data_IF_110074587574
#
_entry.id   IF_110074587574
#
_cell.length_a   1.000
_cell.length_b   1.000
_cell.length_c   1.000
_cell.angle_alpha   90.00
_cell.angle_beta   90.00
_cell.angle_gamma   90.00
#
_symmetry.space_group_name_H-M   'P 1'
#
loop_
_entity.id
_entity.type
_entity.pdbx_description
1 polymer ?
#
# COMPACT_ATOMS: atom_id res chain seq x y z
N UNK A 1 -33.86 -48.41 -1.09
CA UNK A 1 -32.76 -47.84 -1.51
C UNK A 1 -32.64 -46.60 -1.21
N UNK A 2 -32.33 -46.33 0.11
CA UNK A 2 -32.40 -45.09 1.17
C UNK A 2 -31.25 -44.27 0.54
N UNK A 3 -31.27 -42.97 -0.54
CA UNK A 3 -30.50 -41.92 -0.62
C UNK A 3 -29.94 -41.07 0.90
N UNK A 4 -28.85 -41.56 1.44
CA UNK A 4 -28.17 -40.94 2.01
C UNK A 4 -27.68 -39.78 1.83
N UNK A 5 -28.61 -38.78 2.51
CA UNK A 5 -28.61 -37.05 1.90
C UNK A 5 -26.75 -36.88 3.07
N UNK A 6 -25.79 -36.24 2.35
CA UNK A 6 -24.87 -35.68 3.15
C UNK A 6 -25.31 -34.85 4.37
N UNK A 7 -24.43 -35.26 5.18
CA UNK A 7 -24.59 -34.21 6.52
C UNK A 7 -24.35 -32.76 6.37
N UNK A 8 -25.60 -31.94 6.27
CA UNK A 8 -25.40 -30.38 6.66
C UNK A 8 -24.22 -30.47 7.23
N UNK A 9 -23.69 -30.32 8.28
CA UNK A 9 -22.32 -30.15 9.32
C UNK A 9 -21.15 -30.50 8.20
N UNK A 10 -21.54 -31.49 7.65
CA UNK A 10 -19.86 -31.87 6.73
C UNK A 10 -20.04 -31.30 5.66
N UNK A 11 -20.80 -31.03 4.71
CA UNK A 11 -21.10 -30.14 3.87
C UNK A 11 -20.54 -28.42 4.13
N UNK A 12 -20.81 -28.10 5.03
CA UNK A 12 -20.28 -26.88 5.72
C UNK A 12 -19.03 -26.74 6.16
N UNK A 13 -18.33 -27.75 6.59
CA UNK A 13 -16.87 -27.85 7.05
C UNK A 13 -15.94 -27.98 5.83
N UNK A 14 -16.82 -28.60 4.39
CA UNK A 14 -15.98 -29.25 3.43
C UNK A 14 -16.03 -27.26 2.76
N UNK A 15 -16.92 -27.38 2.76
CA UNK A 15 -16.70 -25.70 1.80
C UNK A 15 -16.26 -24.68 2.85
N UNK A 16 -16.09 -24.85 4.22
CA UNK A 16 -14.72 -23.65 4.83
C UNK A 16 -13.57 -24.26 4.89
N UNK A 17 -13.14 -25.64 4.51
CA UNK A 17 -12.26 -25.82 4.49
C UNK A 17 -11.30 -25.69 2.79
N UNK A 18 -12.50 -25.95 1.96
CA UNK A 18 -11.80 -25.20 0.37
C UNK A 18 -11.97 -23.87 0.11
N UNK A 19 -12.57 -22.82 0.92
CA UNK A 19 -12.61 -21.59 1.25
C UNK A 19 -11.16 -21.26 1.95
N UNK A 20 -10.80 -21.92 2.73
CA UNK A 20 -9.55 -21.46 3.34
C UNK A 20 -8.48 -22.34 2.77
N UNK A 21 -8.51 -22.99 1.93
CA UNK A 21 -7.52 -23.75 1.15
C UNK A 21 -7.09 -22.96 -0.31
N UNK A 22 -8.25 -21.58 -0.42
CA UNK A 22 -8.59 -20.89 -1.52
C UNK A 22 -7.42 -19.69 -1.21
N UNK A 23 -6.90 -19.35 0.00
CA UNK A 23 -6.21 -18.14 -0.12
C UNK A 23 -4.66 -18.10 0.78
N UNK A 24 -4.31 -17.38 0.21
CA UNK A 24 -2.66 -16.95 0.87
C UNK A 24 -2.63 -16.00 1.63
N UNK A 25 -2.46 -17.54 3.38
CA UNK A 25 -2.53 -16.44 4.45
C UNK A 25 -1.22 -15.73 4.84
N UNK A 26 -0.18 -16.54 4.20
CA UNK A 26 1.12 -16.00 3.85
C UNK A 26 1.24 -13.92 3.67
N UNK A 27 0.19 -13.96 2.55
CA UNK A 27 0.41 -11.97 2.53
C UNK A 27 -0.44 -11.68 3.12
N UNK A 28 -1.41 -12.47 3.61
CA UNK A 28 -1.93 -11.44 5.10
C UNK A 28 -1.77 -10.91 5.72
N UNK A 29 -0.61 -12.36 6.50
CA UNK A 29 0.58 -12.37 7.60
C UNK A 29 1.36 -11.29 7.15
N UNK A 30 2.14 -10.77 6.00
CA UNK A 30 2.86 -9.93 5.58
C UNK A 30 2.24 -8.34 5.91
N UNK A 31 1.29 -8.10 5.26
CA UNK A 31 0.38 -7.07 5.24
C UNK A 31 0.17 -6.46 6.94
N UNK A 32 -0.13 -7.59 7.83
CA UNK A 32 -0.16 -7.51 9.52
C UNK A 32 0.97 -6.92 9.63
N UNK A 33 2.04 -7.84 9.84
CA UNK A 33 3.06 -7.19 10.40
C UNK A 33 3.65 -6.00 9.74
N UNK A 34 3.76 -5.32 8.06
CA UNK A 34 3.26 -4.25 8.01
C UNK A 34 3.11 -3.02 8.66
N UNK A 35 1.88 -3.32 8.71
CA UNK A 35 0.65 -2.85 9.19
C UNK A 35 0.84 -2.42 10.79
N UNK A 36 1.41 -2.87 11.42
CA UNK A 36 1.65 -2.86 12.90
C UNK A 36 3.03 -2.17 13.09
N UNK A 37 4.07 -2.86 11.87
CA UNK A 37 5.36 -2.18 11.96
C UNK A 37 5.23 -0.23 11.44
N UNK A 38 3.95 0.32 10.52
CA UNK A 38 3.53 1.43 10.41
C UNK A 38 3.01 1.98 11.38
N UNK A 39 2.14 1.44 11.82
CA UNK A 39 1.71 1.79 13.42
C UNK A 39 2.68 2.48 14.49
N UNK A 40 3.18 1.70 14.47
CA UNK A 40 4.55 1.84 15.49
C UNK A 40 5.54 3.29 14.95
N UNK A 41 6.35 3.34 13.80
CA UNK A 41 6.39 4.00 13.32
C UNK A 41 5.62 5.36 13.26
N UNK A 42 4.34 5.53 12.92
CA UNK A 42 3.30 6.97 13.46
C UNK A 42 3.70 6.67 14.60
N UNK A 43 3.69 5.99 15.47
CA UNK A 43 3.96 6.75 16.98
C UNK A 43 5.07 7.30 17.45
N UNK A 44 6.23 6.62 17.02
CA UNK A 44 7.36 7.30 17.12
C UNK A 44 7.80 8.10 16.64
N UNK A 45 6.69 8.56 15.43
CA UNK A 45 6.82 10.42 14.45
C UNK A 45 6.14 11.12 15.44
N UNK A 46 4.92 10.51 15.81
CA UNK A 46 4.30 11.55 16.87
C UNK A 46 5.25 12.01 18.27
N UNK A 47 5.78 10.82 18.58
CA UNK A 47 6.35 11.48 19.96
C UNK A 47 7.67 12.42 19.84
N UNK A 48 8.10 12.35 18.10
CA UNK A 48 9.64 12.61 18.15
C UNK A 48 9.07 14.40 17.51
N UNK A 49 7.90 14.42 16.84
CA UNK A 49 7.70 15.51 16.19
C UNK A 49 6.49 16.43 16.86
N UNK A 50 5.54 15.79 17.50
CA UNK A 50 4.60 16.26 18.66
C UNK A 50 4.66 16.82 20.08
N UNK A 51 5.82 15.26 20.42
CA UNK A 51 6.33 15.36 21.89
C UNK A 51 7.69 15.46 22.25
N UNK A 52 8.41 16.31 21.33
CA UNK A 52 9.96 16.49 21.47
C UNK A 52 10.67 15.43 21.91
N UNK A 53 10.15 14.26 22.27
CA UNK A 53 10.76 12.82 22.65
C UNK A 53 12.36 12.53 21.57
N UNK A 54 12.93 12.55 22.46
CA UNK A 54 14.34 12.15 21.38
C UNK A 54 13.94 10.74 20.95
N UNK A 55 14.01 10.07 19.77
CA UNK A 55 14.41 8.97 19.87
C UNK A 55 15.70 8.59 18.58
N UNK A 56 16.53 7.78 19.29
CA UNK A 56 18.22 8.07 18.51
C UNK A 56 17.61 7.20 17.11
N UNK A 57 18.22 7.72 16.00
CA UNK A 57 18.36 7.47 14.95
C UNK A 57 16.79 7.41 14.10
N UNK A 58 15.98 8.18 14.45
CA UNK A 58 14.45 8.11 13.83
C UNK A 58 14.76 9.02 12.75
N UNK A 59 15.40 10.19 13.22
CA UNK A 59 15.67 11.51 12.20
C UNK A 59 16.76 11.18 11.07
N UNK A 60 17.42 10.02 11.38
CA UNK A 60 18.60 9.16 10.19
C UNK A 60 18.16 8.40 9.52
N UNK A 61 19.52 8.12 8.68
CA UNK A 61 19.04 6.94 7.91
C UNK A 61 18.13 5.53 8.57
N UNK A 62 18.72 5.13 9.73
CA UNK A 62 17.49 3.74 10.28
C UNK A 62 16.25 4.62 10.00
N UNK A 63 15.88 5.54 10.18
CA UNK A 63 14.24 6.04 10.44
C UNK A 63 13.79 5.87 9.10
N UNK A 64 14.50 6.50 8.12
CA UNK A 64 14.43 6.65 6.84
C UNK A 64 14.25 5.02 6.00
N UNK A 65 15.09 4.30 6.18
CA UNK A 65 14.98 3.17 5.63
C UNK A 65 13.67 2.51 6.58
N UNK A 66 13.37 2.20 7.48
CA UNK A 66 12.13 1.79 8.40
C UNK A 66 10.63 2.34 7.45
N UNK A 67 11.05 3.61 7.09
CA UNK A 67 9.72 4.31 6.61
C UNK A 67 9.89 3.63 4.92
N UNK A 68 11.01 3.23 4.29
CA UNK A 68 11.19 2.75 2.94
C UNK A 68 10.55 1.60 3.06
N UNK A 69 10.98 1.00 3.74
CA UNK A 69 10.65 -1.09 4.04
C UNK A 69 8.80 -1.08 4.08
N UNK A 70 8.50 -0.19 4.97
CA UNK A 70 6.75 -0.15 5.01
C UNK A 70 6.06 0.27 3.63
N UNK A 71 6.70 1.29 2.99
CA UNK A 71 5.62 2.09 2.10
C UNK A 71 5.96 0.50 0.71
N UNK A 72 7.41 0.04 0.29
CA UNK A 72 7.78 -0.58 -0.59
C UNK A 72 6.85 -1.88 -0.86
N UNK A 73 7.05 -2.70 0.86
CA UNK A 73 6.31 -3.67 1.09
C UNK A 73 4.66 -3.58 0.64
N UNK A 74 4.04 -2.28 1.31
CA UNK A 74 2.59 -2.36 1.11
C UNK A 74 2.30 -1.91 -0.52
N UNK A 75 2.73 -1.39 -1.01
CA UNK A 75 2.75 -0.70 -2.64
C UNK A 75 2.91 -2.00 -3.18
N UNK A 76 4.26 -2.68 -3.39
CA UNK A 76 4.20 -4.04 -4.33
C UNK A 76 3.08 -5.12 -3.68
N UNK A 77 3.45 -5.33 -2.54
CA UNK A 77 2.31 -6.46 -2.14
C UNK A 77 0.65 -6.43 -2.92
N UNK A 78 0.28 -4.59 -2.73
CA UNK A 78 -0.88 -4.54 -3.19
C UNK A 78 -0.99 -4.25 -4.93
N UNK A 79 -0.28 -4.11 -5.39
CA UNK A 79 0.09 -4.56 -7.35
C UNK A 79 0.10 -6.29 -7.12
N UNK A 80 0.95 -7.22 -6.38
CA UNK A 80 0.97 -8.73 -6.75
C UNK A 80 -0.77 -9.36 -6.43
N UNK A 81 -1.26 -8.38 -5.20
CA UNK A 81 -2.64 -8.58 -4.37
C UNK A 81 -3.64 -7.95 -5.74
N UNK A 82 -3.67 -7.58 -6.19
CA UNK A 82 -4.19 -7.20 -7.80
C UNK A 82 -4.77 -8.22 -8.39
N UNK A 83 -3.61 -8.77 -8.95
CA UNK A 83 -4.25 -9.99 -9.63
C UNK A 83 -4.72 -11.28 -8.71
N UNK A 84 -4.71 -11.58 -7.54
CA UNK A 84 -5.70 -12.85 -7.17
C UNK A 84 -6.87 -12.37 -6.89
N UNK A 85 -7.63 -11.31 -7.02
CA UNK A 85 -8.75 -10.84 -7.25
C UNK A 85 -9.62 -11.49 -8.46
N UNK A 86 -10.97 -12.41 -8.61
CA UNK A 86 -11.99 -12.45 -9.35
C UNK A 86 -11.84 -11.15 -10.13
N UNK A 87 -11.77 -11.62 -11.48
CA UNK A 87 -11.69 -10.79 -12.65
C UNK A 87 -13.08 -9.97 -13.07
N UNK A 88 -13.52 -9.35 -11.86
CA UNK A 88 -14.90 -8.55 -12.30
C UNK A 88 -14.47 -6.96 -12.63
N UNK A 89 -14.49 -6.31 -13.26
CA UNK A 89 -13.84 -5.10 -13.66
C UNK A 89 -14.62 -4.03 -12.71
N UNK A 90 -16.12 -4.21 -12.81
CA UNK A 90 -16.90 -3.32 -11.48
C UNK A 90 -16.52 -3.14 -10.18
N UNK A 91 -16.06 -4.57 -9.77
CA UNK A 91 -15.13 -4.50 -8.21
C UNK A 91 -13.90 -4.40 -7.81
N UNK A 92 -13.28 -4.39 -8.92
CA UNK A 92 -11.54 -2.95 -9.01
C UNK A 92 -11.98 -1.54 -8.81
N UNK A 93 -13.12 -1.60 -10.20
CA UNK A 93 -13.49 -0.16 -10.76
C UNK A 93 -14.02 0.65 -8.77
N UNK A 94 -14.99 -0.04 -8.54
CA UNK A 94 -15.75 0.06 -6.83
C UNK A 94 -14.55 0.28 -5.89
N UNK A 95 -13.45 -0.45 -5.41
CA UNK A 95 -12.24 -0.65 -4.71
C UNK A 95 -11.84 0.87 -5.27
N UNK A 96 -10.61 0.61 -6.32
CA UNK A 96 -10.16 2.39 -6.67
C UNK A 96 -10.73 3.64 -6.10
N UNK A 97 -11.97 3.57 -6.65
CA UNK A 97 -13.13 4.65 -6.03
C UNK A 97 -13.45 4.76 -4.44
N UNK A 98 -13.38 3.64 -4.06
CA UNK A 98 -13.26 3.27 -2.64
C UNK A 98 -12.13 4.18 -1.38
N UNK A 99 -11.06 3.66 -2.16
CA UNK A 99 -9.83 4.04 -1.97
C UNK A 99 -9.04 5.77 -2.08
N UNK A 100 -9.80 6.06 -3.49
CA UNK A 100 -9.60 7.47 -3.81
C UNK A 100 -10.36 8.74 -2.72
N UNK A 101 -11.97 8.14 -2.28
CA UNK A 101 -12.85 8.75 -1.79
C UNK A 101 -11.99 8.30 0.08
N UNK A 102 -11.66 7.49 0.29
CA UNK A 102 -10.98 7.64 1.61
C UNK A 102 -9.86 8.40 1.84
N UNK A 103 -8.78 8.76 0.78
CA UNK A 103 -7.61 9.59 1.09
C UNK A 103 -8.22 10.94 0.30
N UNK A 104 -9.36 11.34 -0.15
CA UNK A 104 -10.07 12.43 -0.28
C UNK A 104 -10.78 13.01 1.43
N UNK A 105 -11.09 12.08 1.73
CA UNK A 105 -11.46 12.19 2.86
C UNK A 105 -10.13 12.63 3.90
N UNK A 106 -9.22 11.75 4.17
CA UNK A 106 -7.92 12.25 4.76
C UNK A 106 -7.21 13.79 4.78
N UNK A 107 -7.34 13.93 3.27
CA UNK A 107 -7.03 15.12 2.51
C UNK A 107 -8.25 15.95 3.48
N UNK A 108 -9.48 16.51 3.45
CA UNK A 108 -10.18 17.28 3.71
C UNK A 108 -10.10 17.37 5.39
N UNK A 109 -9.92 16.18 5.97
CA UNK A 109 -10.03 16.04 8.00
C UNK A 109 -8.47 16.62 7.79
N UNK A 110 -7.04 16.59 7.54
CA UNK A 110 -5.90 17.06 7.78
C UNK A 110 -6.31 18.90 7.62
N UNK A 111 -6.60 19.25 6.44
CA UNK A 111 -6.95 20.67 5.58
C UNK A 111 -7.73 21.20 7.22
N UNK A 112 -8.85 20.60 7.89
CA UNK A 112 -10.32 21.39 8.39
C UNK A 112 -9.46 21.09 10.02
N UNK A 113 -9.00 19.73 10.33
CA UNK A 113 -8.53 19.61 11.80
C UNK A 113 -6.87 19.90 11.93
N UNK A 114 -6.02 19.93 11.50
CA UNK A 114 -4.54 19.41 10.84
C UNK A 114 -4.02 21.08 10.06
N UNK A 115 -4.04 21.87 9.93
CA UNK A 115 -3.52 22.54 8.83
C UNK A 115 -2.05 22.03 8.42
N UNK A 116 -1.47 22.33 9.21
CA UNK A 116 0.48 22.18 9.62
C UNK A 116 0.80 20.28 9.17
N UNK A 117 0.08 19.87 9.45
CA UNK A 117 -0.07 18.18 8.99
C UNK A 117 -0.84 17.77 7.66
N UNK A 118 -0.92 18.93 6.42
CA UNK A 118 -1.44 19.08 5.31
C UNK A 118 -1.65 17.33 4.71
N UNK A 119 -2.19 16.38 4.45
CA UNK A 119 -2.03 15.58 3.68
C UNK A 119 -2.68 15.83 1.79
N UNK A 120 -1.90 15.58 0.98
CA UNK A 120 -2.41 16.03 0.13
C UNK A 120 -2.05 14.62 -1.30
N UNK A 121 -2.89 13.92 -1.89
CA UNK A 121 -2.22 12.93 -2.90
C UNK A 121 -1.24 11.84 -1.57
N UNK A 122 -2.28 11.94 -0.49
CA UNK A 122 -1.67 10.37 0.44
C UNK A 122 -1.56 8.85 -0.45
N UNK A 123 -1.05 8.60 0.42
CA UNK A 123 -0.77 7.06 0.00
C UNK A 123 -2.24 5.96 -0.50
N UNK A 124 -3.21 6.56 0.42
CA UNK A 124 -4.65 5.70 -0.23
C UNK A 124 -4.94 6.32 -1.73
N UNK A 125 -4.75 7.62 -1.74
CA UNK A 125 -5.14 8.26 -2.80
C UNK A 125 -4.24 7.69 -4.04
N UNK A 126 -3.33 7.59 -3.75
CA UNK A 126 -2.19 6.77 -4.94
C UNK A 126 -2.44 4.82 -5.06
N UNK A 127 -3.20 4.24 -4.01
CA UNK A 127 -4.10 3.48 -4.14
C UNK A 127 -4.86 3.46 -4.94
N UNK A 128 -5.79 4.27 -4.80
CA UNK A 128 -6.87 4.41 -5.81
C UNK A 128 -7.04 4.66 -7.08
N UNK A 129 -6.06 5.30 -7.36
CA UNK A 129 -5.67 5.76 -8.75
C UNK A 129 -4.95 4.32 -9.14
N UNK A 130 -3.59 4.14 -8.10
CA UNK A 130 -3.12 2.62 -9.26
C UNK A 130 -3.77 1.90 -9.60
N UNK A 131 -4.97 1.36 -8.60
CA UNK A 131 -5.67 0.18 -8.96
C UNK A 131 -7.09 0.63 -10.24
N UNK A 132 -7.08 2.13 -9.91
CA UNK A 132 -8.79 2.38 -11.51
C UNK A 132 -7.01 2.47 -12.73
N UNK A 133 -5.99 2.94 -12.33
CA UNK A 133 -5.12 2.89 -13.48
C UNK A 133 -4.42 1.65 -14.03
N UNK A 134 -4.38 0.63 -13.11
CA UNK A 134 -3.46 -0.72 -13.41
C UNK A 134 -5.45 -1.67 -13.93
N UNK A 135 -6.47 -1.27 -13.34
CA UNK A 135 -8.10 -2.08 -14.37
C UNK A 135 -7.99 -1.35 -16.00
N UNK A 136 -7.34 -0.24 -16.08
CA UNK A 136 -7.77 0.35 -17.41
C UNK A 136 -6.71 -0.32 -18.52
N UNK A 137 -5.40 -0.29 -17.54
CA UNK A 137 -4.73 -0.97 -18.86
C UNK A 137 -4.36 -2.19 -18.66
N UNK A 138 -5.30 -3.02 -17.79
CA UNK A 138 -5.19 -4.53 -17.84
C UNK A 138 -5.09 -5.30 -19.36
N UNK A 139 -5.94 -4.85 -20.38
CA UNK A 139 -6.00 -5.57 -21.51
C UNK A 139 -4.53 -5.66 -22.03
N UNK A 140 -3.66 -4.34 -21.62
CA UNK A 140 -2.31 -4.03 -22.20
C UNK A 140 -1.15 -5.24 -21.86
N UNK A 141 -1.41 -4.80 -20.28
CA UNK A 141 -0.53 -5.50 -19.14
C UNK A 141 -0.82 -7.45 -19.88
N UNK A 142 -1.56 -7.47 -19.91
CA UNK A 142 -2.13 -9.04 -20.27
C UNK A 142 -0.95 -9.50 -21.63
N UNK A 143 -0.90 -8.71 -22.53
CA UNK A 143 -0.31 -8.93 -23.68
C UNK A 143 1.12 -9.02 -24.11
N UNK A 144 1.47 -7.64 -22.03
CA UNK A 144 3.00 -7.94 -22.04
C UNK A 144 3.70 -9.07 -21.68
N UNK A 145 4.95 -9.71 -21.85
CA UNK A 145 5.75 -10.65 -21.34
C UNK A 145 6.07 -10.27 -19.88
N UNK A 146 5.68 -11.44 -19.20
CA UNK A 146 5.48 -11.12 -17.82
C UNK A 146 6.83 -10.26 -16.66
N UNK A 147 8.26 -11.44 -17.63
CA UNK A 147 9.42 -10.42 -16.86
C UNK A 147 10.05 -9.23 -17.26
N UNK A 148 9.34 -9.24 -18.66
CA UNK A 148 10.03 -8.06 -19.62
C UNK A 148 9.61 -6.54 -18.85
N UNK A 149 7.53 -6.59 -18.41
CA UNK A 149 7.21 -6.05 -17.81
C UNK A 149 7.90 -5.69 -16.30
N UNK A 150 8.38 -6.76 -15.68
CA UNK A 150 8.81 -6.32 -14.42
C UNK A 150 10.12 -5.89 -14.63
N UNK A 151 11.19 -6.36 -15.21
CA UNK A 151 12.19 -5.45 -15.41
C UNK A 151 12.00 -4.19 -15.84
N UNK A 152 11.45 -3.90 -16.84
CA UNK A 152 11.00 -2.32 -17.36
C UNK A 152 10.36 -1.61 -16.04
N UNK A 153 9.23 -1.95 -15.21
CA UNK A 153 8.92 -1.38 -14.31
C UNK A 153 9.81 -1.23 -12.94
N UNK A 154 10.68 -2.29 -13.14
CA UNK A 154 11.81 -2.12 -12.09
C UNK A 154 12.91 -0.77 -12.60
N UNK A 155 13.40 -0.95 -13.59
CA UNK A 155 14.08 0.04 -14.29
C UNK A 155 13.64 1.53 -14.03
N UNK A 156 12.32 1.27 -14.63
CA UNK A 156 11.11 2.86 -14.66
C UNK A 156 11.16 3.55 -12.62
N UNK A 157 11.16 2.27 -12.12
CA UNK A 157 10.85 2.69 -10.91
C UNK A 157 12.16 3.46 -10.09
N UNK A 158 13.15 3.29 -10.42
CA UNK A 158 14.34 3.64 -10.06
C UNK A 158 14.87 4.59 -10.62
N UNK A 159 14.49 4.83 -12.26
CA UNK A 159 15.11 5.67 -12.96
C UNK A 159 13.75 7.18 -12.75
N UNK A 160 13.11 6.71 -11.89
CA UNK A 160 11.81 7.73 -11.69
C UNK A 160 11.46 8.45 -10.24
N UNK A 161 12.47 7.95 -9.19
CA UNK A 161 12.86 7.91 -7.82
C UNK A 161 13.03 9.18 -7.39
N UNK A 162 13.38 10.33 -8.15
CA UNK A 162 13.87 11.37 -7.97
C UNK A 162 13.13 12.43 -8.55
N UNK A 163 11.97 12.11 -9.30
CA UNK A 163 11.07 13.00 -10.37
C UNK A 163 10.03 13.90 -9.44
N UNK A 164 10.27 13.89 -7.85
CA UNK A 164 9.52 14.66 -7.10
C UNK A 164 10.54 15.35 -7.03
N UNK A 165 11.70 15.53 -7.22
CA UNK A 165 12.71 16.70 -6.67
C UNK A 165 13.76 17.00 -8.25
N UNK A 166 12.73 16.86 -8.74
CA UNK A 166 13.18 17.68 -10.15
C UNK A 166 14.16 17.29 -11.28
N UNK A 167 14.20 15.60 -11.01
CA UNK A 167 15.37 15.07 -11.66
C UNK A 167 14.94 13.53 -11.79
N UNK A 168 15.53 12.69 -12.97
CA UNK A 168 15.51 11.26 -13.38
C UNK A 168 16.90 10.51 -12.86
N UNK A 169 16.64 9.86 -11.92
CA UNK A 169 17.64 9.38 -10.90
C UNK A 169 17.08 8.89 -9.45
N UNK A 170 17.96 8.02 -8.70
CA UNK A 170 17.78 7.70 -7.30
C UNK A 170 18.53 7.86 -6.50
N UNK A 171 17.36 7.97 -5.39
CA UNK A 171 18.39 8.46 -3.85
C UNK A 171 19.10 9.74 -4.19
N UNK A 172 19.55 10.53 -5.02
CA UNK A 172 20.50 11.26 -4.55
C UNK A 172 21.32 11.51 -5.76
N UNK A 173 21.34 10.10 -6.60
CA UNK A 173 21.94 10.07 -7.91
C UNK A 173 21.19 10.32 -9.20
N UNK A 174 21.99 11.81 -9.24
CA UNK A 174 20.75 12.80 -10.62
C UNK A 174 21.44 12.35 -11.73
N UNK A 175 20.64 11.77 -12.71
CA UNK A 175 21.33 11.26 -13.81
C UNK A 175 20.79 12.69 -15.06
N UNK A 176 19.35 13.55 -14.72
CA UNK A 176 18.90 14.67 -16.41
C UNK A 176 17.91 14.98 -15.31
N UNK A 177 18.42 16.37 -15.37
CA UNK A 177 17.63 17.59 -14.35
C UNK A 177 16.40 17.49 -15.60
N UNK A 178 14.92 17.24 -14.87
CA UNK A 178 13.70 17.56 -15.55
C UNK A 178 13.30 18.88 -15.93
N UNK A 179 12.87 19.79 -17.08
CA UNK A 179 11.98 20.38 -17.34
C UNK A 179 11.29 21.55 -16.37
N UNK A 180 11.48 22.83 -15.96
CA UNK A 180 10.56 23.90 -14.69
C UNK A 180 9.44 23.25 -15.08
N UNK A 181 8.24 23.80 -16.88
CA UNK A 181 7.36 23.74 -17.05
C UNK A 181 6.25 22.08 -16.70
N UNK A 182 7.01 20.98 -16.37
CA UNK A 182 6.72 20.25 -15.32
C UNK A 182 6.16 20.43 -13.99
N UNK A 183 7.04 21.33 -13.63
CA UNK A 183 6.92 21.71 -12.17
C UNK A 183 5.39 23.33 -12.21
N UNK A 184 4.89 23.46 -13.11
CA UNK A 184 3.92 24.66 -13.29
C UNK A 184 2.61 24.46 -13.15
N UNK A 185 2.04 23.20 -13.05
CA UNK A 185 0.62 22.74 -13.16
C UNK A 185 0.30 22.08 -11.70
N UNK A 186 -0.89 22.43 -11.24
CA UNK A 186 -1.24 22.26 -9.82
C UNK A 186 -1.69 20.32 -9.94
N UNK A 187 -2.10 19.73 -11.43
CA UNK A 187 -2.85 18.93 -11.24
C UNK A 187 -1.42 17.54 -11.83
N UNK A 188 -0.24 18.36 -12.07
CA UNK A 188 0.76 18.03 -12.33
C UNK A 188 1.56 16.74 -10.87
N UNK A 189 0.90 17.45 -9.48
CA UNK A 189 1.91 16.83 -8.68
C UNK A 189 1.11 15.86 -8.33
N UNK A 190 -0.07 14.90 -9.32
CA UNK A 190 -0.42 13.76 -8.93
C UNK A 190 0.48 13.24 -9.98
N UNK A 191 0.73 13.41 -10.77
CA UNK A 191 1.93 12.58 -11.58
C UNK A 191 3.19 12.55 -11.26
N UNK A 192 3.52 13.40 -9.95
CA UNK A 192 4.75 13.56 -9.65
C UNK A 192 6.23 14.75 -10.09
N UNK A 193 4.99 15.44 -10.50
CA UNK A 193 5.30 16.61 -10.53
C UNK A 193 5.15 18.20 -9.69
N UNK A 194 5.61 18.04 -8.30
CA UNK A 194 5.09 18.99 -7.37
C UNK A 194 5.11 20.47 -7.56
N UNK A 195 4.47 21.44 -7.59
CA UNK A 195 5.27 23.00 -7.64
C UNK A 195 5.96 23.57 -6.65
N UNK A 196 7.01 24.24 -7.12
CA UNK A 196 7.39 24.63 -6.17
C UNK A 196 6.69 25.66 -4.72
N UNK A 197 7.08 25.07 -4.20
CA UNK A 197 5.94 25.38 -2.15
C UNK A 197 5.10 24.84 -1.92
N UNK A 198 5.08 23.48 -2.72
CA UNK A 198 3.72 22.44 -2.38
C UNK A 198 4.97 21.82 -1.25
N UNK A 199 3.81 21.36 -0.14
CA UNK A 199 3.64 20.65 1.11
C UNK A 199 2.78 19.49 1.17
N UNK A 200 2.96 18.73 1.69
CA UNK A 200 2.57 17.38 1.85
C UNK A 200 3.18 16.71 2.81
N UNK A 201 2.18 16.36 4.27
CA UNK A 201 3.11 15.07 5.10
C UNK A 201 3.49 13.86 4.29
N UNK A 202 2.14 13.36 3.64
CA UNK A 202 2.50 12.07 3.39
C UNK A 202 1.86 12.11 1.68
N UNK A 203 3.03 12.00 0.86
CA UNK A 203 2.46 12.42 -0.24
C UNK A 203 3.61 11.18 -1.32
N UNK A 204 2.49 10.46 -2.10
CA UNK A 204 2.71 9.36 -2.82
C UNK A 204 1.90 9.83 -4.19
N UNK A 205 3.19 10.53 -4.99
CA UNK A 205 2.41 10.76 -6.47
C UNK A 205 2.28 9.65 -7.17
N UNK A 206 2.39 9.42 -8.61
CA UNK A 206 2.19 8.28 -9.50
C UNK A 206 3.76 8.16 -9.76
N UNK A 207 4.30 8.89 -9.95
CA UNK A 207 5.67 8.84 -10.27
C UNK A 207 6.62 8.81 -8.96
N UNK A 208 7.62 7.85 -8.43
CA UNK A 208 7.78 6.78 -9.08
C UNK A 208 6.87 5.28 -8.79
N UNK A 209 5.97 5.55 -7.78
CA UNK A 209 5.23 4.92 -7.11
C UNK A 209 4.43 3.62 -7.95
N UNK A 210 3.99 3.77 -8.71
CA UNK A 210 3.13 2.81 -9.89
C UNK A 210 3.80 1.77 -10.45
N UNK A 211 5.25 2.44 -10.67
CA UNK A 211 5.94 1.41 -11.04
C UNK A 211 6.37 0.23 -10.27
N UNK A 212 6.46 0.62 -8.95
CA UNK A 212 6.77 -0.39 -7.73
C UNK A 212 5.36 -1.39 -7.46
N UNK A 213 4.16 -0.59 -7.32
CA UNK A 213 2.87 -0.92 -7.90
C UNK A 213 2.85 -1.97 -8.93
N UNK A 214 3.32 -2.01 -9.93
CA UNK A 214 3.31 -2.63 -11.24
C UNK A 214 4.34 -4.11 -11.57
N UNK A 215 5.48 -3.55 -10.80
CA UNK A 215 6.46 -4.55 -10.09
C UNK A 215 5.52 -5.72 -9.42
N UNK A 216 4.93 -5.28 -8.17
CA UNK A 216 4.64 -6.70 -7.74
C UNK A 216 3.51 -7.53 -8.82
N UNK A 217 2.21 -6.49 -9.58
CA UNK A 217 1.88 -7.39 -10.82
C UNK A 217 2.52 -8.36 -11.61
N UNK A 218 3.16 -7.89 -12.03
CA UNK A 218 4.51 -8.27 -13.41
C UNK A 218 5.00 -9.77 -12.36
N UNK A 219 5.61 -9.51 -10.88
CA UNK A 219 5.82 -10.66 -10.25
C UNK A 219 4.86 -11.42 -9.86
N UNK A 220 3.67 -11.26 -9.64
CA UNK A 220 2.54 -12.52 -9.55
C UNK A 220 2.60 -13.23 -11.13
N UNK A 221 2.36 -12.79 -12.34
CA UNK A 221 2.49 -13.06 -13.37
C UNK A 221 4.01 -13.75 -13.95
N UNK A 222 4.68 -13.68 -13.31
CA UNK A 222 5.92 -14.58 -13.17
C UNK A 222 5.69 -15.62 -12.57
N UNK A 223 4.87 -15.56 -11.80
CA UNK A 223 4.92 -17.60 -11.18
C UNK A 223 4.31 -18.60 -11.87
N UNK A 224 4.55 -19.47 -11.47
CA UNK A 224 3.83 -20.96 -12.14
C UNK A 224 2.31 -21.09 -11.60
N UNK A 225 2.21 -20.76 -10.73
CA UNK A 225 0.71 -21.00 -10.07
C UNK A 225 -0.48 -20.14 -10.41
N UNK A 226 -0.34 -19.14 -11.06
CA UNK A 226 -0.96 -18.01 -11.66
C UNK A 226 -2.32 -17.81 -10.15
N UNK A 227 -3.76 -18.06 -11.04
CA UNK A 227 -5.02 -17.87 -9.84
C UNK A 227 -5.45 -19.19 -9.44
N UNK A 228 -4.61 -20.67 -9.70
CA UNK A 228 -4.50 -21.69 -8.86
C UNK A 228 -4.18 -22.07 -7.70
N UNK A 229 -5.21 -21.34 -6.41
CA UNK A 229 -4.37 -20.68 -5.01
C UNK A 229 -3.84 -22.17 -4.57
N UNK A 230 -4.91 -23.31 -5.18
CA UNK A 230 -4.17 -24.89 -4.70
C UNK A 230 -2.49 -25.43 -4.85
N UNK A 231 -2.41 -24.80 -5.52
CA UNK A 231 -0.79 -24.97 -6.83
C UNK A 231 0.74 -24.22 -6.29
N UNK A 232 -0.35 -22.85 -5.07
CA UNK A 232 1.00 -22.54 -4.08
C UNK A 232 1.56 -23.28 -3.46
N UNK A 233 2.66 -23.51 -2.96
CA UNK A 233 3.48 -23.78 -2.12
C UNK A 233 2.91 -23.87 -0.45
N UNK A 234 2.55 -24.78 0.03
CA UNK A 234 1.92 -24.96 1.23
C UNK A 234 2.08 -23.94 2.54
N UNK A 235 3.31 -23.37 2.30
CA UNK A 235 3.42 -22.63 3.97
C UNK A 235 3.06 -21.28 3.16
N UNK A 236 2.67 -20.90 1.96
CA UNK A 236 1.51 -19.88 1.34
C UNK A 236 0.61 -19.77 2.21
N UNK A 237 -0.43 -20.99 2.10
CA UNK A 237 -1.60 -21.66 2.14
C UNK A 237 -2.11 -21.51 3.60
N UNK A 238 -0.91 -22.13 4.47
CA UNK A 238 -0.82 -22.65 6.11
C UNK A 238 -1.16 -20.87 6.87
N UNK A 239 -1.94 -21.06 7.66
CA UNK A 239 -2.06 -20.01 8.80
C UNK A 239 -1.20 -20.00 9.70
N UNK A 240 -0.02 -18.84 9.77
CA UNK A 240 1.31 -19.16 10.49
C UNK A 240 0.82 -18.34 11.79
N UNK A 241 0.64 -16.96 11.79
CA UNK A 241 -0.17 -15.96 12.97
C UNK A 241 -1.44 -15.75 12.69
N UNK A 242 -2.88 -16.27 13.16
CA UNK A 242 -3.96 -15.99 12.76
C UNK A 242 -4.28 -14.53 13.35
N UNK A 243 -3.44 -13.71 14.62
CA UNK A 243 -3.65 -12.41 14.89
C UNK A 243 -2.90 -11.58 13.67
N UNK A 244 -2.44 -11.49 13.37
CA UNK A 244 -1.48 -10.35 12.64
C UNK A 244 -1.93 -11.33 10.89
N UNK A 245 -2.53 -12.07 10.89
CA UNK A 245 -3.35 -12.58 9.23
C UNK A 245 -5.06 -11.89 9.64
N UNK A 246 -5.25 -11.88 10.64
CA UNK A 246 -6.54 -10.70 10.66
C UNK A 246 -6.32 -9.47 10.79
N UNK A 247 -5.14 -8.70 11.47
CA UNK A 247 -4.59 -7.77 11.00
C UNK A 247 -4.87 -6.86 9.85
N UNK A 248 -3.62 -8.06 8.84
CA UNK A 248 -3.33 -8.26 7.62
C UNK A 248 -4.82 -8.07 6.39
N UNK A 249 -6.12 -8.75 7.09
CA UNK A 249 -7.29 -8.98 6.10
C UNK A 249 -8.36 -7.85 6.43
N UNK A 250 -7.99 -6.85 7.68
CA UNK A 250 -8.59 -5.82 7.97
C UNK A 250 -7.20 -4.56 7.68
N UNK A 251 -6.55 -4.33 6.78
CA UNK A 251 -5.94 -3.33 6.48
C UNK A 251 -6.52 -1.83 6.32
N UNK A 252 -7.14 -1.59 4.93
CA UNK A 252 -7.98 -0.48 5.07
C UNK A 252 -8.92 0.12 6.55
N UNK A 253 -9.79 -0.88 7.36
CA UNK A 253 -9.97 -0.01 8.47
C UNK A 253 -9.06 0.02 9.53
N UNK A 254 -8.29 -0.64 10.05
CA UNK A 254 -7.19 0.13 10.21
C UNK A 254 -6.08 0.72 10.10
N UNK A 255 -6.11 0.69 9.22
CA UNK A 255 -5.68 1.95 8.65
C UNK A 255 -5.80 3.23 8.88
N UNK A 256 -7.48 3.23 8.55
CA UNK A 256 -7.94 4.57 8.60
C UNK A 256 -8.00 5.23 10.25
N UNK A 257 -7.94 4.03 10.81
CA UNK A 257 -8.21 4.44 12.34
C UNK A 257 -6.78 4.91 12.93
N UNK A 258 -5.49 4.56 12.77
CA UNK A 258 -4.50 4.04 13.52
C UNK A 258 -4.35 5.58 13.85
N UNK A 259 -3.99 6.51 13.43
CA UNK A 259 -3.96 7.82 13.67
C UNK A 259 -4.28 8.82 14.60
N UNK A 260 -5.66 8.63 14.72
CA UNK A 260 -6.35 9.32 15.55
C UNK A 260 -6.79 8.51 16.72
N UNK A 261 -6.73 6.79 16.74
CA UNK A 261 -6.30 6.11 18.13
C UNK A 261 -4.78 6.70 18.62
N UNK A 262 -3.84 6.74 17.69
CA UNK A 262 -2.36 7.10 18.59
C UNK A 262 -2.40 8.63 18.88
N UNK A 263 -3.26 9.36 18.59
CA UNK A 263 -3.22 10.94 18.67
C UNK A 263 -4.29 10.40 20.86
N UNK A 264 -5.61 9.88 20.48
CA UNK A 264 -6.01 9.97 21.63
C UNK A 264 -5.33 9.05 22.82
N UNK A 265 -4.42 8.19 22.44
CA UNK A 265 -3.51 7.54 23.49
C UNK A 265 -2.74 8.56 23.58
N UNK A 266 -1.95 9.29 23.50
CA UNK A 266 -0.87 10.25 23.57
C UNK A 266 -1.37 11.28 24.15
N UNK A 267 -2.90 11.85 23.81
CA UNK A 267 -3.49 13.34 24.54
C UNK A 267 -3.38 12.18 26.54
N UNK A 268 -3.90 11.16 26.20
CA UNK A 268 -4.52 10.40 27.38
C UNK A 268 -2.76 10.26 28.45
N UNK A 269 -1.94 9.90 27.67
CA UNK A 269 -0.78 9.90 28.20
C UNK A 269 -0.50 11.01 29.02
N UNK A 270 -0.41 12.35 28.14
CA UNK A 270 -0.23 13.61 28.89
C UNK A 270 -1.31 13.68 29.82
N UNK A 271 -2.67 13.45 30.06
CA UNK A 271 -3.58 13.86 31.02
C UNK A 271 -3.29 13.35 31.97
N UNK A 272 -2.43 11.88 32.55
CA UNK A 272 -1.75 11.66 33.61
C UNK A 272 -0.06 11.39 33.88
N UNK A 273 0.09 12.68 33.32
CA UNK A 273 1.48 13.16 33.31
C UNK A 273 2.57 12.04 32.60
N UNK A 274 2.41 11.13 32.44
CA UNK A 274 3.44 10.38 31.54
C UNK A 274 4.18 10.60 30.38
N UNK A 275 3.59 11.65 29.71
CA UNK A 275 3.96 12.88 28.46
C UNK A 275 4.39 14.12 28.15
#
# INVERSE_FOLDING_TARGET
MMKMFPNASAVSRETADRAASSRLWFLDLLRGINLISMIAYHGAYDLVYLYGVNLPGYRGLPGYLWQQSICWLFIFLSGFSFCLGRFHGGRRVKRGLLLTACGLLITAVTALVMPQSLIIMGVLSFFGLAVLLTALLYPLFTRIPAPAGLICCLLLFFLTRDVPSGYLGFEGLRLCALPDFLYRGVFMMILGFPWPGFFSTDYFSLLPWIFLFWSGFFTFRCTPYGRGLWQWPAFFRHRLCPFLEFIGRHTLPIYMIHQPALMAVFLLAQGIGVL
#
